data_IF_658923515096
#
_entry.id   IF_658923515096
#
_cell.length_a   1.000
_cell.length_b   1.000
_cell.length_c   1.000
_cell.angle_alpha   90.00
_cell.angle_beta   90.00
_cell.angle_gamma   90.00
#
_symmetry.space_group_name_H-M   'P 1'
#
loop_
_entity.id
_entity.type
_entity.pdbx_description
1 polymer ?
#
# COMPACT_ATOMS: atom_id res chain seq x y z
N UNK A 1 -9.10 -25.53 -6.11
CA UNK A 1 -8.54 -25.07 -7.27
C UNK A 1 -6.83 -24.87 -6.96
N UNK A 2 -6.52 -23.83 -6.43
CA UNK A 2 -4.79 -23.39 -6.34
C UNK A 2 -4.41 -24.45 -5.31
N UNK A 3 -4.70 -24.22 -3.62
CA UNK A 3 -4.21 -25.00 -3.13
C UNK A 3 -4.20 -26.59 -2.92
N UNK A 4 -5.06 -26.99 -3.95
CA UNK A 4 -5.50 -28.76 -4.43
C UNK A 4 -4.33 -29.14 -5.50
N UNK A 5 -3.34 -27.81 -5.59
CA UNK A 5 -2.59 -28.44 -6.62
C UNK A 5 -3.14 -28.43 -8.49
N UNK A 6 -4.19 -27.94 -8.56
CA UNK A 6 -4.44 -27.60 -9.76
C UNK A 6 -3.92 -26.77 -10.91
N UNK A 7 -3.11 -27.24 -11.35
CA UNK A 7 -2.78 -26.18 -13.01
C UNK A 7 -3.17 -25.33 -13.11
N UNK A 8 -2.71 -23.99 -13.66
CA UNK A 8 -3.22 -22.60 -14.58
C UNK A 8 -4.13 -23.43 -15.33
N UNK A 9 -4.13 -23.98 -16.56
CA UNK A 9 -4.98 -24.47 -18.00
C UNK A 9 -6.38 -24.84 -17.22
N UNK A 10 -6.17 -25.46 -15.83
CA UNK A 10 -7.41 -26.20 -15.26
C UNK A 10 -8.02 -25.20 -14.75
N UNK A 11 -7.50 -24.18 -14.00
CA UNK A 11 -8.19 -23.40 -13.46
C UNK A 11 -8.73 -22.53 -14.39
N UNK A 12 -8.12 -22.05 -15.64
CA UNK A 12 -8.24 -21.55 -16.36
C UNK A 12 -9.89 -21.74 -17.53
N UNK A 13 -10.24 -23.15 -17.96
CA UNK A 13 -10.83 -23.70 -18.07
C UNK A 13 -12.20 -23.46 -17.69
N UNK A 14 -12.30 -24.05 -15.99
CA UNK A 14 -13.20 -23.56 -15.18
C UNK A 14 -13.97 -22.47 -15.35
N UNK A 15 -12.78 -21.62 -15.02
CA UNK A 15 -13.16 -20.34 -14.63
C UNK A 15 -13.78 -19.29 -15.64
N UNK A 16 -13.00 -19.94 -17.07
CA UNK A 16 -13.28 -19.28 -18.40
C UNK A 16 -12.39 -18.16 -18.62
N UNK A 17 -11.53 -17.95 -17.90
CA UNK A 17 -10.88 -17.00 -18.19
C UNK A 17 -9.30 -16.86 -18.08
N UNK A 18 -8.58 -15.78 -19.25
CA UNK A 18 -7.16 -16.12 -19.77
C UNK A 18 -6.17 -16.76 -18.47
N UNK A 19 -5.19 -17.46 -19.09
CA UNK A 19 -4.36 -18.56 -18.45
C UNK A 19 -3.67 -16.93 -17.11
N UNK A 20 -3.04 -16.43 -18.01
CA UNK A 20 -2.45 -14.74 -17.76
C UNK A 20 -3.20 -14.24 -16.43
N UNK A 21 -4.59 -14.14 -16.05
CA UNK A 21 -5.19 -13.35 -15.26
C UNK A 21 -5.25 -14.29 -14.30
N UNK A 22 -5.47 -15.76 -14.42
CA UNK A 22 -5.80 -16.98 -13.45
C UNK A 22 -4.27 -16.92 -12.72
N UNK A 23 -2.89 -16.61 -13.23
CA UNK A 23 -1.75 -16.34 -12.92
C UNK A 23 -1.35 -15.30 -12.00
N UNK A 24 -1.83 -14.07 -13.08
CA UNK A 24 -1.74 -12.72 -11.95
C UNK A 24 -2.57 -12.93 -10.59
N UNK A 25 -3.46 -13.21 -10.64
CA UNK A 25 -4.78 -13.78 -9.60
C UNK A 25 -4.01 -14.31 -8.17
N UNK A 26 -3.47 -15.96 -8.55
CA UNK A 26 -2.79 -16.13 -7.47
C UNK A 26 -1.45 -15.71 -7.33
N UNK A 27 -0.47 -14.95 -7.98
CA UNK A 27 0.43 -13.91 -7.57
C UNK A 27 0.02 -13.13 -6.48
N UNK A 28 -1.18 -12.28 -6.92
CA UNK A 28 -1.55 -11.33 -5.57
C UNK A 28 -2.12 -12.09 -4.47
N UNK A 29 -2.92 -12.91 -4.45
CA UNK A 29 -2.82 -13.48 -3.24
C UNK A 29 -1.83 -14.34 -2.56
N UNK A 30 -1.01 -15.00 -3.02
CA UNK A 30 0.35 -15.07 -2.54
C UNK A 30 0.93 -13.95 -1.70
N UNK A 31 0.85 -13.11 -2.40
CA UNK A 31 1.46 -11.43 -1.97
C UNK A 31 0.72 -10.69 -0.63
N UNK A 32 -0.34 -11.11 -0.83
CA UNK A 32 -1.50 -10.02 0.14
C UNK A 32 -2.34 -11.01 0.73
N UNK A 33 -2.57 -12.27 0.78
CA UNK A 33 -3.60 -13.33 0.92
C UNK A 33 -4.66 -13.00 0.22
N UNK A 34 -5.18 -12.08 -0.23
CA UNK A 34 -6.72 -11.97 -0.97
C UNK A 34 -6.73 -11.81 -2.05
N UNK A 35 -7.84 -12.12 -2.75
CA UNK A 35 -8.27 -12.01 -4.19
C UNK A 35 -9.61 -10.71 -4.43
N UNK A 36 -9.25 -9.98 -3.39
CA UNK A 36 -10.16 -8.76 -3.68
C UNK A 36 -10.06 -7.67 -4.02
N UNK A 37 -10.22 -6.65 -4.56
CA UNK A 37 -9.07 -5.49 -5.71
C UNK A 37 -8.76 -4.20 -4.46
N UNK A 38 -7.66 -4.36 -4.17
CA UNK A 38 -7.07 -3.44 -3.44
C UNK A 38 -7.32 -2.28 -3.46
N UNK A 39 -7.17 -1.26 -3.02
CA UNK A 39 -7.04 0.41 -3.67
C UNK A 39 -6.25 0.32 -4.33
N UNK A 40 -6.24 1.37 -5.51
CA UNK A 40 -4.85 1.72 -6.36
C UNK A 40 -3.87 2.54 -5.30
N UNK A 41 -2.82 2.45 -5.47
CA UNK A 41 -1.65 3.12 -4.45
C UNK A 41 -1.69 4.71 -5.32
N UNK A 42 -2.68 5.36 -4.39
CA UNK A 42 -2.65 6.87 -5.03
C UNK A 42 -1.66 7.96 -4.56
N UNK A 43 -1.77 9.14 -4.66
CA UNK A 43 -0.68 10.01 -4.21
C UNK A 43 -0.33 9.74 -2.77
N UNK A 44 1.08 10.15 -2.36
CA UNK A 44 1.17 9.99 -0.91
C UNK A 44 0.69 11.64 -0.67
N UNK A 45 0.06 11.78 0.86
CA UNK A 45 -0.35 12.40 1.66
C UNK A 45 0.78 13.31 2.06
N UNK A 46 0.35 14.77 2.04
CA UNK A 46 1.44 15.51 2.33
C UNK A 46 1.89 15.62 3.92
N UNK A 47 1.31 15.19 4.76
CA UNK A 47 1.27 14.87 6.34
C UNK A 47 1.02 13.75 6.76
N UNK A 48 2.50 13.24 7.63
CA UNK A 48 2.23 11.65 7.93
C UNK A 48 1.36 11.56 9.39
N UNK A 49 0.84 11.08 9.85
CA UNK A 49 -0.40 10.24 10.52
C UNK A 49 0.28 10.77 11.65
N UNK A 50 1.70 11.06 12.12
CA UNK A 50 2.11 11.73 13.42
C UNK A 50 1.45 13.82 13.37
N UNK A 51 2.28 13.88 12.16
CA UNK A 51 2.25 15.40 12.05
C UNK A 51 0.59 16.06 12.13
N UNK A 52 -0.25 14.92 11.46
CA UNK A 52 -1.78 15.38 11.54
C UNK A 52 -2.58 15.12 13.35
N UNK A 53 -1.56 14.22 13.43
CA UNK A 53 -2.31 14.73 15.37
C UNK A 53 -1.66 15.40 16.17
N UNK A 54 -0.52 15.95 15.55
CA UNK A 54 -0.07 17.00 16.66
C UNK A 54 -0.61 18.30 16.35
N UNK A 55 -0.91 18.35 15.35
CA UNK A 55 -2.24 19.59 14.79
C UNK A 55 -2.78 19.85 15.02
N UNK A 56 -3.74 18.36 15.42
CA UNK A 56 -5.29 18.09 16.12
C UNK A 56 -4.90 18.54 17.29
N UNK A 57 -4.01 18.02 17.82
CA UNK A 57 -3.55 18.43 19.36
C UNK A 57 -3.29 19.67 19.77
N UNK A 58 -2.74 20.84 18.81
CA UNK A 58 -2.60 22.06 19.12
C UNK A 58 -3.80 22.56 18.81
N UNK A 59 -4.18 22.55 17.99
CA UNK A 59 -5.57 23.97 17.56
C UNK A 59 -6.58 23.31 18.53
N UNK A 60 -6.96 22.30 19.39
CA UNK A 60 -7.54 21.91 20.63
C UNK A 60 -7.08 22.61 21.63
N UNK A 61 -5.82 22.93 21.92
CA UNK A 61 -5.27 23.67 23.04
C UNK A 61 -5.60 25.14 22.74
N UNK A 62 -5.12 25.62 21.42
CA UNK A 62 -5.28 26.99 21.36
C UNK A 62 -5.95 27.21 19.93
N UNK A 63 -7.65 27.47 20.09
CA UNK A 63 -8.12 27.34 18.66
C UNK A 63 -7.84 28.33 18.26
N UNK A 64 -7.40 29.63 18.60
CA UNK A 64 -6.82 30.89 17.63
C UNK A 64 -5.92 31.05 17.27
N UNK A 65 -4.90 29.88 17.15
CA UNK A 65 -3.82 29.35 16.42
C UNK A 65 -3.84 29.95 14.65
N UNK A 66 -3.14 30.36 14.32
CA UNK A 66 -2.98 30.62 13.03
C UNK A 66 -2.31 29.92 12.07
N UNK A 67 -2.04 29.55 10.60
CA UNK A 67 -1.96 28.47 10.11
C UNK A 67 -0.32 28.35 10.05
N UNK A 68 0.13 29.57 9.92
CA UNK A 68 1.39 30.31 9.58
C UNK A 68 2.11 29.33 10.95
N UNK A 69 1.29 30.30 12.18
CA UNK A 69 1.85 29.44 13.76
C UNK A 69 2.12 27.84 13.37
N UNK A 70 0.90 26.95 13.10
CA UNK A 70 0.80 25.40 12.67
C UNK A 70 2.36 25.33 11.64
N UNK A 71 2.38 25.72 10.67
CA UNK A 71 3.74 25.55 9.65
C UNK A 71 4.97 25.45 10.29
N UNK A 72 5.11 26.02 11.39
CA UNK A 72 6.40 26.33 12.61
C UNK A 72 6.50 24.99 13.41
N UNK A 73 5.47 24.89 13.97
CA UNK A 73 5.26 23.63 14.45
C UNK A 73 5.71 22.25 14.09
N UNK A 74 4.99 22.25 12.93
CA UNK A 74 5.49 21.31 11.70
C UNK A 74 6.91 21.02 11.00
N UNK A 75 7.33 22.51 11.20
CA UNK A 75 8.70 22.66 10.66
C UNK A 75 9.77 21.67 11.31
N UNK A 76 10.33 20.82 10.75
CA UNK A 76 11.52 20.00 10.69
C UNK A 76 11.48 18.73 9.42
N UNK A 77 11.69 19.03 7.88
CA UNK A 77 12.78 18.47 7.29
C UNK A 77 12.73 16.93 7.56
N UNK A 78 11.74 16.09 6.99
CA UNK A 78 12.24 14.75 6.15
C UNK A 78 11.30 15.01 5.25
N UNK A 79 11.97 15.54 3.90
CA UNK A 79 12.08 15.08 2.67
C UNK A 79 11.63 13.41 2.38
N UNK A 80 11.06 13.10 1.68
CA UNK A 80 10.92 11.39 2.03
C UNK A 80 11.24 10.97 3.15
N UNK A 81 9.90 10.09 3.72
CA UNK A 81 9.59 8.82 4.29
C UNK A 81 10.40 7.80 3.26
N UNK A 82 11.37 7.61 3.09
CA UNK A 82 11.98 6.26 2.77
C UNK A 82 11.55 5.18 4.03
N UNK A 83 10.15 5.11 3.74
CA UNK A 83 9.83 4.10 4.66
C UNK A 83 10.33 3.18 3.91
N UNK A 84 11.33 2.84 4.53
CA UNK A 84 12.05 1.33 4.25
C UNK A 84 11.00 0.31 5.14
N UNK A 85 10.23 0.50 4.84
CA UNK A 85 9.42 -0.44 4.51
C UNK A 85 9.87 -0.99 3.28
N UNK A 86 10.74 -1.99 3.88
CA UNK A 86 10.70 -3.12 3.25
C UNK A 86 9.33 -4.01 2.91
N UNK A 87 9.26 -3.68 2.45
CA UNK A 87 7.84 -4.48 1.48
C UNK A 87 9.14 -5.60 0.87
N UNK A 88 9.30 -6.62 1.71
CA UNK A 88 9.69 -7.82 1.62
C UNK A 88 9.71 -8.06 -0.09
N UNK A 89 9.68 -7.73 -0.70
CA UNK A 89 9.52 -8.07 -2.36
C UNK A 89 10.38 -9.11 -2.50
N UNK A 90 10.52 -10.43 -2.70
CA UNK A 90 11.27 -11.04 -2.59
C UNK A 90 12.06 -11.20 -3.72
N UNK A 91 13.55 -11.27 -3.90
CA UNK A 91 14.50 -10.73 -5.53
C UNK A 91 13.46 -12.01 -6.03
N UNK A 92 13.41 -10.67 -7.62
CA UNK A 92 12.80 -11.33 -8.81
C UNK A 92 14.01 -12.06 -9.16
N UNK A 93 13.43 -13.55 -9.02
CA UNK A 93 14.36 -14.50 -9.60
C UNK A 93 14.32 -14.15 -11.36
N UNK A 94 15.26 -13.77 -11.94
CA UNK A 94 15.32 -14.06 -13.30
C UNK A 94 14.91 -15.37 -13.67
N UNK A 95 13.55 -15.24 -14.56
CA UNK A 95 12.99 -16.52 -15.26
C UNK A 95 13.71 -16.46 -16.84
N UNK A 96 15.30 -17.17 -16.09
CA UNK A 96 15.77 -17.81 -17.38
C UNK A 96 16.33 -18.98 -16.73
#
# INVERSE_FOLDING_TARGET
>A
MHRSGEGYQKNSAALKFPKNTVASIILKWKKFGTTNTLPRAGRPTKLSNRGRRALVREVTKNPMVTDRALEFLCGDGRIFQKDKHLCSTPPIRPLW
#
